data_IF_885594366646
#
_entry.id   IF_885594366646
#
_cell.length_a   1.000
_cell.length_b   1.000
_cell.length_c   1.000
_cell.angle_alpha   90.00
_cell.angle_beta   90.00
_cell.angle_gamma   90.00
#
_symmetry.space_group_name_H-M   'P 1'
#
loop_
_entity.id
_entity.type
_entity.pdbx_description
1 polymer ?
#
# COMPACT_ATOMS: atom_id res chain seq x y z
N UNK A 1 4.11 -9.84 -44.40
CA UNK A 1 4.84 -8.92 -43.67
C UNK A 1 5.21 -8.94 -42.22
N UNK A 2 5.71 -8.07 -41.74
CA UNK A 2 5.88 -7.64 -40.40
C UNK A 2 5.16 -7.78 -39.16
N UNK A 3 4.96 -8.77 -38.37
CA UNK A 3 4.03 -8.93 -37.14
C UNK A 3 4.95 -8.06 -36.31
N UNK A 4 4.11 -7.00 -35.62
CA UNK A 4 4.10 -5.72 -34.81
C UNK A 4 3.41 -6.24 -33.40
N UNK A 5 2.66 -7.78 -33.51
CA UNK A 5 2.42 -8.17 -32.25
C UNK A 5 2.87 -7.52 -30.95
N UNK A 6 4.46 -7.93 -30.26
CA UNK A 6 5.38 -8.23 -29.14
C UNK A 6 5.72 -6.35 -29.38
N UNK A 7 5.77 -5.70 -29.95
CA UNK A 7 6.01 -4.20 -30.05
C UNK A 7 4.48 -3.54 -29.56
N UNK A 8 3.62 -3.78 -30.30
CA UNK A 8 2.17 -3.31 -29.90
C UNK A 8 2.12 -3.41 -28.11
N UNK A 9 2.54 -5.12 -27.41
CA UNK A 9 2.59 -5.34 -26.10
C UNK A 9 3.58 -4.59 -25.33
N UNK A 10 4.71 -4.23 -25.75
CA UNK A 10 5.72 -3.00 -25.11
C UNK A 10 5.22 -1.89 -24.69
N UNK A 11 3.99 -1.23 -25.68
CA UNK A 11 3.18 0.02 -26.29
C UNK A 11 2.41 -0.01 -24.67
N UNK A 12 1.70 -0.71 -24.49
CA UNK A 12 0.28 -0.98 -23.52
C UNK A 12 0.79 -0.50 -22.22
N UNK A 13 2.14 -0.52 -21.61
CA UNK A 13 2.82 0.77 -20.70
C UNK A 13 1.97 -0.19 -19.24
N UNK A 14 2.02 -1.38 -18.90
CA UNK A 14 1.55 -2.38 -17.74
C UNK A 14 2.09 -2.62 -16.85
N UNK A 15 2.32 -2.96 -15.65
CA UNK A 15 2.81 -3.11 -14.42
C UNK A 15 2.00 -4.79 -13.93
N UNK A 16 2.71 -5.43 -14.31
CA UNK A 16 2.29 -7.37 -13.88
C UNK A 16 2.91 -8.26 -14.92
N UNK A 17 1.65 -9.53 -14.97
CA UNK A 17 2.08 -10.60 -15.50
C UNK A 17 0.95 -10.16 -16.83
N UNK A 18 1.04 -10.17 -17.76
CA UNK A 18 -0.31 -9.95 -19.15
C UNK A 18 -0.08 -11.82 -19.33
N UNK A 19 -1.49 -12.04 -19.49
CA UNK A 19 -1.44 -13.63 -19.45
C UNK A 19 -2.95 -13.65 -20.74
N UNK A 20 -2.65 -14.03 -22.00
CA UNK A 20 -3.23 -14.46 -23.14
C UNK A 20 -3.11 -15.58 -23.11
N UNK A 21 -4.75 -16.23 -23.00
CA UNK A 21 -5.21 -17.42 -23.77
C UNK A 21 -6.34 -17.61 -24.86
N UNK A 22 -6.35 -18.33 -26.10
CA UNK A 22 -6.44 -18.52 -26.85
C UNK A 22 -7.17 -19.61 -27.45
N UNK A 23 -8.45 -20.20 -27.41
CA UNK A 23 -8.96 -21.48 -27.86
C UNK A 23 -10.06 -21.11 -29.20
N UNK A 24 -9.81 -22.54 -29.51
CA UNK A 24 -10.91 -22.16 -30.76
C UNK A 24 -12.21 -22.34 -30.16
N UNK A 25 -13.60 -21.55 -30.81
CA UNK A 25 -14.59 -21.44 -30.87
C UNK A 25 -15.38 -22.36 -31.85
N UNK A 26 -16.39 -21.87 -31.57
CA UNK A 26 -17.33 -22.59 -32.86
C UNK A 26 -17.23 -21.08 -34.06
N UNK A 27 -17.69 -22.27 -35.20
CA UNK A 27 -17.65 -21.36 -37.03
C UNK A 27 -16.34 -21.07 -36.70
N UNK A 28 -14.90 -21.29 -37.07
CA UNK A 28 -13.47 -21.00 -36.84
C UNK A 28 -13.11 -19.86 -36.40
N UNK A 29 -13.98 -19.85 -35.06
CA UNK A 29 -13.82 -18.07 -34.71
C UNK A 29 -12.57 -18.82 -33.59
N UNK A 30 -12.08 -17.66 -32.67
CA UNK A 30 -11.12 -17.52 -31.72
C UNK A 30 -12.02 -16.68 -30.88
N UNK A 31 -11.24 -17.47 -29.67
CA UNK A 31 -12.27 -17.53 -28.52
C UNK A 31 -10.42 -16.91 -27.38
N UNK A 32 -10.30 -14.99 -27.07
CA UNK A 32 -8.75 -14.77 -26.49
C UNK A 32 -9.61 -13.91 -25.30
N UNK A 33 -8.82 -14.75 -24.46
CA UNK A 33 -8.93 -14.21 -22.64
C UNK A 33 -7.75 -13.55 -22.39
N UNK A 34 -7.64 -12.16 -21.69
CA UNK A 34 -6.71 -11.47 -21.73
C UNK A 34 -6.94 -10.78 -20.30
N UNK A 35 -5.67 -11.41 -19.41
CA UNK A 35 -5.86 -11.19 -17.45
C UNK A 35 -4.69 -10.21 -17.24
N UNK A 36 -4.74 -9.68 -16.45
CA UNK A 36 -3.44 -8.85 -16.05
C UNK A 36 -3.36 -8.95 -14.48
N UNK A 37 -2.38 -9.38 -14.29
CA UNK A 37 -2.17 -9.95 -12.94
C UNK A 37 -0.85 -9.37 -12.11
N UNK A 38 -0.98 -8.64 -11.28
CA UNK A 38 -0.02 -7.59 -10.26
C UNK A 38 0.41 -8.71 -9.10
N UNK A 39 1.26 -9.00 -9.04
CA UNK A 39 1.70 -9.81 -7.66
C UNK A 39 2.12 -8.79 -6.95
N UNK A 40 2.47 -7.72 -7.15
CA UNK A 40 2.89 -6.37 -5.78
C UNK A 40 2.28 -5.94 -5.40
N UNK A 41 0.35 -5.59 -6.24
CA UNK A 41 -0.89 -5.68 -5.43
C UNK A 41 -0.72 -6.60 -4.30
N UNK A 42 -1.15 -6.10 -3.11
CA UNK A 42 -0.85 -7.20 -1.98
C UNK A 42 -2.57 -6.87 -1.76
N UNK A 43 -3.55 -5.93 -2.37
CA UNK A 43 -5.32 -6.07 -2.63
C UNK A 43 -5.29 -7.41 -2.69
N UNK A 44 -6.48 -8.41 -2.16
CA UNK A 44 -6.92 -9.33 -2.66
C UNK A 44 -7.92 -8.94 -3.12
N UNK A 45 -8.58 -7.51 -3.57
CA UNK A 45 -9.56 -6.98 -4.96
C UNK A 45 -9.27 -7.35 -5.88
N UNK A 46 -8.16 -7.33 -6.20
CA UNK A 46 -6.92 -7.26 -7.96
C UNK A 46 -7.75 -9.14 -8.58
N UNK A 47 -8.08 -10.37 -7.51
CA UNK A 47 -9.02 -11.22 -7.63
C UNK A 47 -10.19 -10.98 -8.39
N UNK A 48 -11.02 -10.00 -8.14
CA UNK A 48 -12.17 -9.71 -8.63
C UNK A 48 -12.58 -9.32 -9.51
N UNK A 49 -11.16 -8.86 -10.53
CA UNK A 49 -11.37 -8.30 -12.13
C UNK A 49 -11.02 -9.32 -12.72
N UNK A 50 -11.93 -9.42 -13.85
CA UNK A 50 -12.63 -10.68 -14.96
C UNK A 50 -11.39 -10.37 -15.53
N UNK A 51 -10.91 -11.19 -16.48
CA UNK A 51 -10.67 -11.68 -17.92
C UNK A 51 -11.29 -10.79 -19.05
N UNK A 52 -10.62 -10.05 -19.48
CA UNK A 52 -11.52 -9.86 -20.61
C UNK A 52 -11.76 -10.31 -22.15
N UNK A 53 -12.36 -11.00 -22.05
CA UNK A 53 -12.78 -12.08 -23.24
C UNK A 53 -13.30 -11.65 -24.18
N UNK A 54 -12.81 -11.94 -25.57
CA UNK A 54 -13.72 -11.85 -26.89
C UNK A 54 -13.46 -13.04 -27.55
N UNK A 55 -14.62 -13.18 -28.53
CA UNK A 55 -14.93 -14.47 -29.68
C UNK A 55 -15.65 -13.38 -31.07
N UNK A 56 -13.55 -13.68 -32.01
CA UNK A 56 -13.96 -13.29 -33.16
C UNK A 56 -13.41 -13.90 -34.02
N UNK A 57 -13.45 -13.74 -34.96
CA UNK A 57 -12.46 -14.33 -36.22
C UNK A 57 -10.98 -13.60 -36.39
N UNK A 58 -9.88 -14.90 -36.97
CA UNK A 58 -9.00 -14.54 -36.94
C UNK A 58 -8.43 -13.05 -37.45
N UNK A 59 -9.14 -12.82 -38.40
CA UNK A 59 -9.36 -11.16 -39.11
C UNK A 59 -9.45 -10.12 -38.01
N UNK A 60 -10.41 -10.37 -37.88
CA UNK A 60 -11.43 -9.37 -36.34
C UNK A 60 -10.25 -9.04 -35.52
N UNK A 61 -9.40 -10.03 -35.13
CA UNK A 61 -8.42 -10.30 -34.29
C UNK A 61 -7.27 -9.48 -34.99
N UNK A 62 -6.60 -9.78 -35.86
CA UNK A 62 -6.31 -9.18 -36.59
C UNK A 62 -5.88 -7.69 -36.72
N UNK A 63 -7.18 -6.98 -36.97
CA UNK A 63 -7.12 -5.77 -37.35
C UNK A 63 -7.51 -4.99 -35.89
N UNK A 64 -8.31 -5.61 -35.08
CA UNK A 64 -8.70 -4.55 -34.15
C UNK A 64 -8.43 -5.02 -32.61
N UNK A 65 -7.58 -6.35 -32.18
CA UNK A 65 -7.26 -6.61 -30.53
C UNK A 65 -6.40 -5.36 -30.09
N UNK A 66 -5.89 -4.83 -30.82
CA UNK A 66 -4.91 -4.07 -29.66
C UNK A 66 -6.01 -2.64 -29.26
N UNK A 67 -6.87 -2.41 -30.45
CA UNK A 67 -7.64 -1.37 -29.84
C UNK A 67 -8.87 -1.47 -28.74
N UNK A 68 -8.98 -2.50 -29.00
CA UNK A 68 -10.24 -3.88 -27.87
C UNK A 68 -9.79 -3.69 -26.36
N UNK A 69 -8.30 -3.94 -26.02
CA UNK A 69 -7.25 -4.22 -25.37
C UNK A 69 -6.50 -2.74 -24.33
N UNK A 70 -5.97 -2.05 -24.93
CA UNK A 70 -5.13 -1.06 -24.62
C UNK A 70 -5.82 -0.08 -23.41
N UNK A 71 -7.23 0.49 -23.64
CA UNK A 71 -7.50 1.39 -22.68
C UNK A 71 -8.04 0.66 -21.18
N UNK A 72 -8.48 -0.97 -21.49
CA UNK A 72 -8.99 -1.45 -20.10
C UNK A 72 -7.66 -2.17 -19.61
N UNK A 73 -6.58 -2.56 -20.54
CA UNK A 73 -5.23 -2.85 -19.45
C UNK A 73 -4.77 -1.79 -19.14
N UNK A 74 -4.67 -0.96 -19.47
CA UNK A 74 -3.89 0.81 -18.86
C UNK A 74 -5.16 1.07 -17.77
N UNK A 75 -6.22 0.93 -17.80
CA UNK A 75 -7.48 1.31 -16.98
C UNK A 75 -6.51 -0.06 -15.38
N UNK A 76 -6.78 -1.38 -15.76
CA UNK A 76 -6.29 -2.40 -15.01
C UNK A 76 -5.04 -2.13 -14.13
N UNK A 77 -4.08 -1.87 -14.98
CA UNK A 77 -3.10 -1.42 -14.65
C UNK A 77 -3.00 -0.42 -13.44
N UNK A 78 -3.22 0.75 -14.05
CA UNK A 78 -3.38 1.93 -13.11
C UNK A 78 -3.88 1.79 -11.88
N UNK A 79 -5.42 0.63 -12.04
CA UNK A 79 -5.85 0.68 -10.44
C UNK A 79 -4.92 -0.43 -9.58
N UNK A 80 -4.40 -1.10 -9.78
CA UNK A 80 -3.27 -2.04 -9.42
C UNK A 80 -2.17 -1.22 -9.06
N UNK A 81 -1.58 -0.31 -8.93
CA UNK A 81 -0.57 0.51 -9.17
C UNK A 81 -1.00 1.54 -8.03
N UNK A 82 -2.25 2.33 -8.26
CA UNK A 82 -2.64 2.89 -7.30
C UNK A 82 -3.26 2.17 -5.75
N UNK A 83 -3.76 1.55 -5.90
CA UNK A 83 -4.25 0.30 -4.83
C UNK A 83 -2.71 -0.17 -4.23
N UNK A 84 -1.55 -0.35 -4.23
CA UNK A 84 -0.37 -0.61 -3.89
C UNK A 84 0.18 0.83 -3.29
N UNK A 85 0.11 1.29 -3.94
CA UNK A 85 0.70 3.19 -3.44
C UNK A 85 -0.10 3.49 -2.36
N UNK A 86 -1.43 3.16 -2.36
CA UNK A 86 -2.64 3.67 -0.87
C UNK A 86 -2.17 2.55 -0.35
N UNK A 87 -2.03 1.61 -0.45
CA UNK A 87 -2.02 0.39 0.82
C UNK A 87 -0.38 1.17 1.50
N UNK A 88 0.98 1.09 0.91
CA UNK A 88 2.10 1.50 1.39
C UNK A 88 1.62 2.41 2.22
N UNK A 89 1.24 4.03 1.64
CA UNK A 89 1.33 4.94 2.80
C UNK A 89 0.22 5.09 3.26
N UNK A 90 -0.57 3.98 3.48
CA UNK A 90 -1.59 3.88 4.97
C UNK A 90 -0.88 3.18 5.64
N UNK A 91 -0.19 2.06 5.80
CA UNK A 91 0.78 1.73 6.93
C UNK A 91 2.04 2.42 6.99
N UNK A 92 2.87 3.20 6.42
CA UNK A 92 3.66 4.37 6.48
C UNK A 92 2.67 5.13 7.47
N UNK A 93 1.46 5.62 7.49
CA UNK A 93 0.99 6.55 8.23
C UNK A 93 0.37 6.03 9.54
N UNK A 94 0.04 4.86 9.60
CA UNK A 94 -0.59 3.82 11.02
C UNK A 94 0.93 3.79 11.64
N UNK A 95 2.29 3.37 11.32
CA UNK A 95 3.24 3.57 11.81
C UNK A 95 3.74 4.77 12.38
N UNK A 96 3.42 5.98 11.56
CA UNK A 96 3.76 6.92 12.08
C UNK A 96 3.15 7.86 13.16
N UNK A 97 1.65 7.37 13.05
CA UNK A 97 1.16 7.69 14.59
C UNK A 97 1.51 6.79 15.37
N UNK A 98 1.31 5.32 15.30
CA UNK A 98 1.94 4.49 16.13
C UNK A 98 3.55 4.72 17.12
N UNK A 99 4.42 5.48 16.62
CA UNK A 99 5.50 5.89 17.14
C UNK A 99 4.87 7.44 17.79
N UNK A 100 4.44 8.24 17.09
CA UNK A 100 4.04 9.51 17.80
C UNK A 100 3.27 9.32 19.13
N UNK A 101 2.26 8.09 19.18
CA UNK A 101 1.92 8.16 20.89
C UNK A 101 2.44 7.23 21.50
N UNK A 102 3.98 6.32 21.22
CA UNK A 102 4.69 5.90 22.04
C UNK A 102 5.71 7.01 22.73
N UNK A 103 6.02 7.98 21.68
CA UNK A 103 7.06 9.15 21.98
C UNK A 103 6.40 10.12 22.82
N UNK A 104 4.93 10.04 23.22
CA UNK A 104 4.22 11.19 23.64
C UNK A 104 3.96 10.48 25.33
N UNK A 105 3.53 9.20 25.14
CA UNK A 105 3.52 7.88 26.35
C UNK A 105 4.91 8.02 27.18
N UNK A 106 6.12 8.01 26.65
CA UNK A 106 7.03 8.32 27.20
C UNK A 106 7.59 9.08 27.77
N UNK A 107 7.10 10.33 27.19
CA UNK A 107 7.80 11.76 27.35
C UNK A 107 6.52 12.08 28.91
N UNK A 108 5.53 11.60 28.97
CA UNK A 108 4.51 11.29 30.21
C UNK A 108 4.91 11.31 31.15
N UNK A 109 5.33 10.01 30.82
CA UNK A 109 5.79 8.46 32.16
C UNK A 109 6.98 9.63 33.00
N UNK A 110 8.45 10.30 31.86
CA UNK A 110 9.46 10.99 31.87
C UNK A 110 9.02 11.91 33.25
N UNK A 111 8.33 12.81 32.48
CA UNK A 111 7.45 14.16 33.14
C UNK A 111 6.97 13.67 34.45
N UNK A 112 5.63 12.70 35.03
CA UNK A 112 5.17 12.28 35.85
C UNK A 112 6.63 11.95 36.62
N UNK A 113 7.62 10.55 36.42
CA UNK A 113 8.79 9.94 37.19
C UNK A 113 9.86 11.37 37.75
N UNK A 114 10.05 12.71 37.31
CA UNK A 114 10.77 13.68 37.36
C UNK A 114 9.89 14.66 38.35
N UNK A 115 8.47 14.78 38.16
CA UNK A 115 7.51 15.51 39.34
C UNK A 115 7.55 14.79 40.71
N UNK A 116 7.56 13.17 40.53
CA UNK A 116 7.22 12.66 41.95
C UNK A 116 8.58 12.94 42.37
N UNK A 117 9.70 12.38 41.87
CA UNK A 117 11.16 12.38 42.68
C UNK A 117 11.41 13.66 43.00
N UNK A 118 11.17 15.45 42.54
CA UNK A 118 10.99 16.68 42.83
C UNK A 118 10.32 16.95 44.11
N UNK A 119 8.96 16.56 44.09
CA UNK A 119 7.94 16.50 45.14
C UNK A 119 8.71 15.48 46.36
N UNK A 120 9.26 14.08 46.12
CA UNK A 120 9.94 13.60 47.08
C UNK A 120 11.22 13.89 47.89
N UNK A 121 11.80 14.75 47.26
CA UNK A 121 12.95 15.69 47.65
C UNK A 121 12.64 17.15 48.04
N UNK A 122 11.75 17.73 47.65
CA UNK A 122 10.89 18.69 48.47
C UNK A 122 10.50 18.24 50.49
N UNK A 123 9.81 17.07 50.25
CA UNK A 123 9.18 16.50 51.18
C UNK A 123 10.22 16.37 52.29
N UNK A 124 11.66 15.71 51.86
CA UNK A 124 12.79 15.25 52.69
C UNK A 124 13.45 16.27 52.99
N UNK A 125 13.60 17.79 51.79
CA UNK A 125 14.12 18.66 52.80
C UNK A 125 13.24 19.43 53.73
N UNK A 126 11.66 19.29 53.77
CA UNK A 126 11.38 20.07 54.77
C UNK A 126 10.80 19.45 56.21
N UNK A 127 11.31 18.12 56.04
CA UNK A 127 11.45 17.10 57.36
C UNK A 127 12.95 17.22 57.49
N UNK A 128 13.76 17.88 57.10
CA UNK A 128 15.21 17.27 57.36
C UNK A 128 15.31 19.49 58.39
N UNK A 129 14.56 20.31 57.54
CA UNK A 129 14.58 21.61 58.28
C UNK A 129 13.51 21.71 59.39
N UNK A 130 12.61 20.86 59.43
CA UNK A 130 11.47 20.94 60.95
C UNK A 130 12.59 20.03 62.12
N UNK A 131 13.16 18.94 61.60
CA UNK A 131 14.17 18.19 62.01
C UNK A 131 15.67 19.49 62.84
N UNK A 132 15.49 20.48 61.76
CA UNK A 132 16.84 20.98 62.06
C UNK A 132 16.32 22.55 63.21
N UNK A 133 16.17 21.62 64.00
CA UNK A 133 16.54 22.72 65.30
C UNK A 133 17.74 24.00 65.37
N UNK A 134 17.91 24.63 63.94
CA UNK A 134 18.76 26.04 64.35
C UNK A 134 18.33 27.35 64.91
N UNK A 135 18.59 26.99 66.35
CA UNK A 135 18.39 28.46 67.07
C UNK A 135 17.84 27.43 68.29
N UNK A 136 19.01 27.60 69.60
CA UNK A 136 19.69 28.43 70.22
C UNK A 136 21.41 28.47 70.19
N UNK A 137 21.84 29.19 69.09
CA UNK A 137 22.64 30.46 69.46
C UNK A 137 22.02 31.53 70.66
N UNK A 138 22.25 31.14 71.81
CA UNK A 138 22.94 32.55 72.93
C UNK A 138 23.74 31.84 73.91
#
# INVERSE_FOLDING_TARGET
MNTNFFNQIAQLDFTGVLQLSISKGAEDNLIVSVLLNNEQCWDNAKSFIPPLTFNATPQEFDEGFFEQITAPIQTVSGVMVDMEKFQKQLDEAKMQSAMEKEKTEKAKKEKEAKEKKYKDAMAKADELQKDGKHREAY
#
